data_IF_200647081669
#
_entry.id   IF_200647081669
#
_cell.length_a   1.000
_cell.length_b   1.000
_cell.length_c   1.000
_cell.angle_alpha   90.00
_cell.angle_beta   90.00
_cell.angle_gamma   90.00
#
_symmetry.space_group_name_H-M   'P 1'
#
loop_
_entity.id
_entity.type
_entity.pdbx_description
1 polymer ?
#
# COMPACT_ATOMS: atom_id res chain seq x y z
N UNK A 1 6.24 -5.33 22.98
CA UNK A 1 7.05 -3.69 23.90
C UNK A 1 8.16 -3.42 22.90
N UNK A 2 8.59 -1.85 22.72
CA UNK A 2 9.08 -0.94 22.16
C UNK A 2 10.40 -1.12 23.32
N UNK A 3 11.55 -1.36 22.92
CA UNK A 3 12.74 -1.06 24.01
C UNK A 3 13.74 -0.06 23.52
N UNK A 4 13.49 0.98 24.90
CA UNK A 4 14.26 2.48 24.76
C UNK A 4 15.60 2.11 23.90
N UNK A 5 15.87 3.06 23.40
CA UNK A 5 17.33 2.58 23.11
C UNK A 5 17.34 4.44 22.08
N UNK A 6 18.85 5.10 22.42
CA UNK A 6 19.07 6.30 22.23
C UNK A 6 20.62 5.90 20.99
N UNK A 7 19.45 6.42 19.67
CA UNK A 7 20.01 7.19 18.38
C UNK A 7 20.30 8.06 18.28
N UNK A 8 22.00 8.75 18.10
CA UNK A 8 21.87 10.08 17.35
C UNK A 8 22.36 10.10 15.96
N UNK A 9 21.86 11.23 15.45
CA UNK A 9 21.70 11.98 14.49
C UNK A 9 22.57 12.71 14.71
N UNK A 10 23.26 12.87 13.12
CA UNK A 10 23.97 14.86 12.66
C UNK A 10 22.57 15.30 12.55
N UNK A 11 23.36 16.68 12.62
CA UNK A 11 22.68 17.80 12.35
C UNK A 11 21.60 17.98 11.19
N UNK A 12 22.00 17.64 10.15
CA UNK A 12 21.48 17.26 8.92
C UNK A 12 20.24 16.43 8.47
N UNK A 13 20.83 15.05 9.42
CA UNK A 13 19.79 14.17 9.77
C UNK A 13 18.42 14.56 10.14
N UNK A 14 19.02 15.29 11.25
CA UNK A 14 18.08 15.97 12.48
C UNK A 14 16.99 17.15 11.94
N UNK A 15 17.26 18.04 11.01
CA UNK A 15 17.13 18.89 10.44
C UNK A 15 15.97 18.10 9.36
N UNK A 16 16.46 17.40 8.65
CA UNK A 16 15.80 16.50 7.54
C UNK A 16 14.49 15.68 8.18
N UNK A 17 14.61 15.32 9.38
CA UNK A 17 13.46 14.55 10.31
C UNK A 17 12.49 15.51 10.74
N UNK A 18 13.04 16.50 11.37
CA UNK A 18 11.95 17.51 11.87
C UNK A 18 11.16 18.44 10.38
N UNK A 19 11.66 18.42 9.17
CA UNK A 19 10.93 18.63 8.14
C UNK A 19 10.19 17.81 7.59
N UNK A 20 10.76 16.60 7.60
CA UNK A 20 9.13 15.93 7.72
C UNK A 20 8.38 15.07 8.34
N UNK A 21 8.72 15.52 9.49
CA UNK A 21 7.47 15.43 10.37
C UNK A 21 6.61 16.44 10.30
N UNK A 22 7.32 18.08 10.30
CA UNK A 22 6.43 19.08 10.09
C UNK A 22 5.45 18.72 8.94
N UNK A 23 5.41 18.23 8.00
CA UNK A 23 4.62 18.03 6.60
C UNK A 23 3.52 16.77 6.69
N UNK A 24 3.88 16.39 7.76
CA UNK A 24 3.13 14.72 8.75
C UNK A 24 2.36 15.49 9.33
N UNK A 25 0.84 15.35 9.96
CA UNK A 25 0.25 15.87 11.00
C UNK A 25 0.37 14.72 11.94
N UNK A 26 0.63 14.97 13.26
CA UNK A 26 0.39 14.01 14.01
C UNK A 26 2.12 13.45 14.41
N UNK A 27 3.31 13.63 13.64
CA UNK A 27 4.30 12.72 13.96
C UNK A 27 5.58 13.67 14.71
N UNK A 28 5.63 12.85 15.76
CA UNK A 28 6.84 13.88 16.40
C UNK A 28 8.32 13.37 15.62
N UNK A 29 9.40 13.83 15.76
CA UNK A 29 10.73 13.83 15.36
C UNK A 29 11.14 12.33 15.72
N UNK A 30 10.73 12.05 16.79
CA UNK A 30 10.86 10.43 17.04
C UNK A 30 10.14 9.41 16.55
N UNK A 31 8.77 9.87 16.11
CA UNK A 31 7.68 8.91 15.60
C UNK A 31 8.33 9.12 14.14
N UNK A 32 9.11 9.73 13.20
CA UNK A 32 9.24 10.27 12.24
C UNK A 32 10.40 9.04 11.66
N UNK A 33 11.57 9.26 12.63
CA UNK A 33 12.74 8.18 12.73
C UNK A 33 12.04 7.23 12.97
N UNK A 34 11.22 6.50 13.73
CA UNK A 34 10.88 5.03 13.78
C UNK A 34 10.02 4.63 12.96
N UNK A 35 9.01 5.54 12.28
CA UNK A 35 8.66 4.84 10.98
C UNK A 35 9.82 4.95 9.64
N UNK A 36 10.49 5.94 9.38
CA UNK A 36 11.30 5.63 8.54
C UNK A 36 12.41 4.54 8.29
N UNK A 37 12.59 4.43 9.31
CA UNK A 37 13.29 3.00 10.10
C UNK A 37 12.77 2.48 9.51
N UNK A 38 11.67 1.79 9.76
CA UNK A 38 10.71 0.56 9.84
C UNK A 38 10.82 0.43 8.50
N UNK A 39 10.10 1.52 7.56
CA UNK A 39 9.52 1.65 5.99
C UNK A 39 11.35 1.34 5.18
N UNK A 40 12.46 1.66 5.79
CA UNK A 40 13.78 1.45 5.26
C UNK A 40 14.18 -0.17 5.66
N UNK A 41 13.74 -0.77 6.77
CA UNK A 41 14.59 -2.00 7.02
C UNK A 41 12.83 -2.88 6.15
N UNK A 42 12.36 -2.68 5.45
CA UNK A 42 10.94 -3.31 4.94
C UNK A 42 11.64 -2.79 3.18
N UNK A 43 12.21 -1.97 2.86
CA UNK A 43 12.84 -2.03 1.73
C UNK A 43 13.52 -2.95 1.33
N UNK A 44 14.58 -2.91 2.30
CA UNK A 44 15.71 -4.18 2.73
C UNK A 44 15.39 -5.19 1.98
N UNK A 45 14.22 -5.83 3.01
CA UNK A 45 13.69 -6.87 3.49
C UNK A 45 12.96 -7.51 1.86
N UNK A 46 12.26 -6.55 1.10
CA UNK A 46 11.54 -6.63 -0.15
C UNK A 46 12.20 -5.75 -1.17
N UNK A 47 13.40 -5.92 -2.06
CA UNK A 47 13.36 -5.27 -2.91
C UNK A 47 12.39 -5.09 -4.10
N UNK A 48 12.54 -3.86 -4.23
CA UNK A 48 11.13 -3.34 -5.63
C UNK A 48 10.16 -2.64 -5.25
N UNK A 49 10.32 -3.18 -3.23
CA UNK A 49 8.84 -2.23 -3.04
C UNK A 49 9.63 -0.78 -2.38
N UNK A 50 8.73 0.50 -2.40
CA UNK A 50 9.11 1.56 -2.17
C UNK A 50 7.67 2.15 -1.13
N UNK A 51 7.87 3.05 -0.16
CA UNK A 51 6.66 3.86 0.26
C UNK A 51 6.57 5.22 -0.34
N UNK A 52 5.21 5.49 -0.73
CA UNK A 52 4.62 6.90 -0.63
C UNK A 52 3.61 6.67 -0.16
N UNK A 53 3.14 8.08 0.03
CA UNK A 53 1.74 8.85 0.74
C UNK A 53 0.76 8.71 -0.22
N UNK A 54 -0.09 8.74 0.18
CA UNK A 54 -1.53 8.64 -0.46
C UNK A 54 -2.78 8.74 0.74
N UNK A 55 -4.18 8.93 -0.30
CA UNK A 55 -5.17 9.55 0.60
C UNK A 55 -5.63 8.92 1.95
N UNK A 56 -4.88 7.70 2.31
CA UNK A 56 -5.47 6.97 3.30
C UNK A 56 -3.31 6.51 4.18
N UNK A 57 -2.69 7.12 4.04
CA UNK A 57 -1.36 7.31 4.39
C UNK A 57 -0.37 6.93 3.47
N UNK A 58 0.83 6.52 4.31
CA UNK A 58 1.89 6.15 3.64
C UNK A 58 1.48 4.46 3.57
N UNK A 59 1.94 3.98 2.02
CA UNK A 59 1.63 2.53 1.53
C UNK A 59 2.78 2.20 0.54
N UNK A 60 2.99 0.74 0.70
CA UNK A 60 3.70 -0.24 -0.11
C UNK A 60 3.80 0.07 -1.13
N UNK A 61 4.46 0.68 -2.23
CA UNK A 61 4.17 0.13 -3.84
C UNK A 61 5.32 0.25 -4.63
N UNK A 62 5.07 -0.52 -5.84
CA UNK A 62 6.29 -1.07 -6.61
C UNK A 62 6.58 0.11 -7.33
N UNK A 63 8.17 0.08 -7.08
CA UNK A 63 9.28 1.48 -8.09
C UNK A 63 8.58 0.95 -9.52
N UNK A 64 7.97 1.78 -9.71
CA UNK A 64 7.88 2.45 -11.03
C UNK A 64 6.04 1.86 -11.59
N UNK A 65 5.90 1.39 -10.61
CA UNK A 65 4.41 0.36 -10.41
C UNK A 65 3.05 0.61 -9.81
N UNK A 66 2.40 -0.26 -9.69
CA UNK A 66 0.87 0.39 -8.75
C UNK A 66 1.31 0.11 -7.23
N UNK A 67 0.16 0.33 -6.32
CA UNK A 67 0.83 -0.46 -5.24
C UNK A 67 0.49 -1.58 -5.20
N UNK A 68 1.16 -2.05 -4.18
CA UNK A 68 1.03 -3.91 -3.01
C UNK A 68 -0.60 -4.09 -3.09
N UNK A 69 -1.54 -3.28 -2.50
CA UNK A 69 -2.31 -3.54 -2.44
C UNK A 69 -3.73 -4.25 -3.43
N UNK A 70 -3.24 -2.65 -4.89
CA UNK A 70 -3.68 -2.87 -5.93
C UNK A 70 -3.36 -4.29 -6.67
N UNK A 71 -2.42 -4.89 -6.49
CA UNK A 71 -2.13 -5.94 -6.86
C UNK A 71 -2.86 -7.34 -6.23
N UNK A 72 -2.87 -7.22 -4.68
CA UNK A 72 -3.44 -8.12 -3.77
C UNK A 72 -4.96 -8.29 -4.20
N UNK A 73 -5.44 -7.31 -4.48
CA UNK A 73 -6.82 -7.12 -5.00
C UNK A 73 -7.31 -7.31 -6.13
N UNK A 74 -6.57 -7.02 -7.15
CA UNK A 74 -6.69 -7.69 -8.86
C UNK A 74 -6.73 -9.48 -8.43
N UNK A 75 -5.83 -9.87 -7.95
CA UNK A 75 -5.62 -11.27 -7.59
C UNK A 75 -6.55 -11.91 -7.22
N UNK A 76 -7.02 -11.19 -6.13
CA UNK A 76 -8.27 -11.48 -5.74
C UNK A 76 -9.98 -11.48 -6.64
N UNK A 77 -9.87 -10.71 -7.14
CA UNK A 77 -11.16 -10.30 -8.30
C UNK A 77 -10.80 -11.45 -9.16
N UNK A 78 -9.96 -11.64 -9.52
CA UNK A 78 -9.52 -12.47 -10.45
C UNK A 78 -9.90 -14.34 -10.08
N UNK A 79 -9.78 -14.49 -8.56
CA UNK A 79 -9.81 -15.59 -8.06
C UNK A 79 -11.29 -16.08 -7.88
N UNK A 80 -12.21 -14.58 -7.69
CA UNK A 80 -13.34 -14.55 -7.84
C UNK A 80 -14.81 -14.69 -8.84
N UNK A 81 -13.81 -14.17 -10.00
CA UNK A 81 -14.19 -14.68 -11.43
C UNK A 81 -14.30 -16.07 -11.76
N UNK A 82 -13.62 -16.59 -11.38
CA UNK A 82 -13.25 -18.04 -11.86
C UNK A 82 -12.82 -18.68 -10.59
N UNK A 83 -13.24 -19.44 -9.57
CA UNK A 83 -12.45 -20.14 -8.95
C UNK A 83 -11.99 -21.50 -9.33
N UNK A 84 -11.90 -21.95 -10.32
CA UNK A 84 -11.12 -23.10 -11.18
C UNK A 84 -10.04 -23.12 -11.07
N UNK A 85 -9.26 -21.74 -11.85
CA UNK A 85 -8.44 -21.35 -12.58
C UNK A 85 -7.32 -21.83 -11.44
N UNK A 86 -5.71 -22.70 -11.71
CA UNK A 86 -4.49 -22.40 -10.81
C UNK A 86 -4.47 -21.28 -10.08
N UNK A 87 -3.44 -21.08 -9.13
CA UNK A 87 -2.65 -19.81 -8.83
C UNK A 87 -1.59 -19.89 -9.70
N UNK A 88 -1.37 -20.62 -10.88
CA UNK A 88 -0.33 -20.12 -11.69
C UNK A 88 -0.81 -18.74 -12.82
N UNK A 89 -2.60 -19.45 -13.38
CA UNK A 89 -3.51 -18.94 -14.27
C UNK A 89 -3.56 -17.57 -13.72
N UNK A 90 -3.58 -17.60 -12.54
CA UNK A 90 -4.31 -16.08 -11.62
C UNK A 90 -3.39 -15.24 -11.73
N UNK A 91 -1.97 -15.54 -11.54
CA UNK A 91 -1.14 -14.44 -12.05
C UNK A 91 -0.97 -13.81 -13.51
N UNK A 92 -1.23 -14.98 -14.70
CA UNK A 92 -0.84 -14.97 -15.64
C UNK A 92 -2.15 -13.96 -16.52
N UNK A 93 -3.59 -14.16 -15.56
CA UNK A 93 -4.67 -13.18 -16.25
C UNK A 93 -4.37 -11.88 -15.39
N UNK A 94 -3.70 -11.78 -14.09
CA UNK A 94 -2.99 -10.15 -13.58
C UNK A 94 -2.08 -9.39 -14.48
N UNK A 95 -1.25 -10.04 -14.92
CA UNK A 95 -0.02 -9.80 -15.64
C UNK A 95 -0.32 -9.68 -17.13
N UNK A 96 -1.68 -10.18 -18.13
CA UNK A 96 -2.24 -10.03 -19.19
C UNK A 96 -3.39 -8.85 -19.16
N UNK A 97 -3.58 -8.49 -17.70
CA UNK A 97 -4.47 -7.44 -17.73
C UNK A 97 -3.65 -5.98 -17.21
N UNK A 98 -2.69 -6.22 -17.38
CA UNK A 98 -1.82 -5.29 -16.90
C UNK A 98 -0.30 -4.83 -17.35
N UNK A 99 0.53 -3.96 -17.01
CA UNK A 99 1.81 -3.73 -17.35
C UNK A 99 2.80 -4.34 -16.66
N UNK A 100 2.19 -5.37 -15.54
CA UNK A 100 2.89 -6.01 -14.71
C UNK A 100 4.05 -7.02 -15.32
N UNK A 101 4.78 -7.57 -14.97
CA UNK A 101 5.38 -8.89 -15.22
C UNK A 101 5.20 -10.16 -14.30
N UNK A 102 5.72 -11.47 -14.19
CA UNK A 102 5.39 -12.48 -13.13
C UNK A 102 5.79 -11.93 -12.45
N UNK A 103 7.50 -11.13 -12.38
CA UNK A 103 8.33 -11.17 -11.37
C UNK A 103 8.30 -9.66 -10.35
N UNK A 104 6.92 -8.98 -11.07
CA UNK A 104 6.72 -7.98 -10.63
C UNK A 104 5.42 -8.09 -8.93
N UNK A 105 4.30 -9.15 -9.80
CA UNK A 105 3.39 -9.77 -9.01
C UNK A 105 3.94 -11.03 -7.80
N UNK A 106 5.13 -11.18 -8.16
CA UNK A 106 5.51 -11.99 -7.07
C UNK A 106 6.28 -11.28 -6.10
N UNK A 107 7.22 -9.88 -6.23
CA UNK A 107 7.26 -9.19 -5.20
C UNK A 107 6.28 -8.58 -4.30
N UNK A 108 5.17 -8.11 -4.91
CA UNK A 108 3.56 -7.87 -4.08
C UNK A 108 3.29 -9.20 -3.46
N UNK A 109 2.87 -10.20 -4.06
CA UNK A 109 2.79 -11.33 -2.88
C UNK A 109 3.82 -11.85 -2.07
N UNK A 110 5.08 -11.65 -1.79
CA UNK A 110 5.97 -11.77 -0.61
C UNK A 110 5.60 -10.69 0.30
N UNK A 111 5.32 -9.45 -0.27
CA UNK A 111 5.49 -8.31 0.89
C UNK A 111 4.12 -8.69 1.97
N UNK A 112 2.96 -8.97 0.67
CA UNK A 112 1.86 -9.42 1.28
C UNK A 112 2.00 -10.69 2.69
N UNK A 113 2.30 -11.89 2.17
CA UNK A 113 2.81 -13.20 3.10
C UNK A 113 3.49 -12.57 4.25
N UNK A 114 4.10 -11.23 4.46
CA UNK A 114 4.47 -10.66 5.70
C UNK A 114 3.64 -9.92 6.54
N UNK A 115 2.92 -9.18 5.50
CA UNK A 115 2.26 -7.72 6.40
C UNK A 115 1.01 -7.74 5.56
N UNK A 116 -0.02 -8.88 5.95
CA UNK A 116 -0.97 -9.17 4.92
C UNK A 116 -2.12 -7.94 6.13
N UNK A 117 -1.82 -7.87 7.21
CA UNK A 117 -2.83 -6.70 7.81
C UNK A 117 -3.14 -5.62 7.00
N UNK A 118 -1.83 -5.14 6.93
CA UNK A 118 -1.42 -3.65 6.26
C UNK A 118 -2.53 -3.80 5.03
N UNK A 119 -1.90 -4.70 3.73
CA UNK A 119 -2.43 -4.67 3.13
C UNK A 119 -3.91 -4.88 2.63
N UNK A 120 -4.52 -5.72 3.51
CA UNK A 120 -5.81 -5.85 3.64
C UNK A 120 -6.75 -4.92 4.22
N UNK A 121 -6.07 -3.46 5.51
CA UNK A 121 -6.17 -2.79 5.61
C UNK A 121 -6.82 -1.83 4.47
N UNK A 122 -5.94 -1.38 3.79
CA UNK A 122 -5.58 -0.63 2.02
C UNK A 122 -6.70 -1.34 1.09
N UNK A 123 -6.91 -2.49 0.82
CA UNK A 123 -8.40 -3.40 0.07
C UNK A 123 -9.10 -2.69 0.66
N UNK A 124 -9.75 -2.98 2.09
CA UNK A 124 -10.91 -2.43 2.56
C UNK A 124 -11.40 -1.05 2.23
N UNK A 125 -10.35 -0.33 2.61
CA UNK A 125 -10.27 1.30 2.55
C UNK A 125 -11.07 1.20 0.89
N UNK A 126 -10.19 1.27 -0.25
CA UNK A 126 -10.54 1.37 -1.21
C UNK A 126 -11.99 0.93 -1.27
N UNK A 127 -12.06 -0.61 -1.58
CA UNK A 127 -13.58 -1.09 -1.44
C UNK A 127 -14.65 -0.36 -0.53
N UNK A 128 -14.11 0.29 0.67
CA UNK A 128 -15.67 1.44 1.46
C UNK A 128 -15.43 2.16 0.21
N UNK A 129 -14.79 3.25 0.24
CA UNK A 129 -14.91 4.54 -0.62
C UNK A 129 -15.27 3.98 -2.38
N UNK A 130 -15.46 2.94 -2.91
CA UNK A 130 -15.92 3.04 -4.22
C UNK A 130 -17.26 2.58 -4.26
N UNK A 131 -18.04 2.31 -2.80
CA UNK A 131 -19.44 1.93 -2.18
C UNK A 131 -20.00 2.95 -1.87
N UNK A 132 -18.68 4.18 -1.63
CA UNK A 132 -19.61 5.30 -0.68
C UNK A 132 -20.07 6.36 -1.93
N UNK A 133 -19.02 6.09 -2.96
CA UNK A 133 -19.26 7.01 -4.25
C UNK A 133 -20.34 6.17 -5.17
N UNK A 134 -20.62 5.17 -5.48
CA UNK A 134 -21.45 4.41 -5.89
C UNK A 134 -23.05 5.30 -5.57
N UNK A 135 -22.77 5.02 -3.87
CA UNK A 135 -23.98 5.53 -3.24
C UNK A 135 -24.34 7.06 -3.35
N UNK A 136 -23.57 7.81 -3.15
CA UNK A 136 -23.75 9.18 -3.77
C UNK A 136 -23.99 9.25 -4.96
N UNK A 137 -23.80 8.74 -6.44
CA UNK A 137 -23.77 8.81 -7.34
C UNK A 137 -25.02 8.72 -7.35
N UNK A 138 -25.94 7.75 -6.93
CA UNK A 138 -27.16 7.14 -7.50
C UNK A 138 -28.19 7.71 -6.43
N UNK A 139 -27.78 8.29 -5.64
CA UNK A 139 -28.28 9.70 -4.54
C UNK A 139 -28.44 10.65 -5.21
N UNK A 140 -27.45 11.19 -5.89
CA UNK A 140 -27.40 12.39 -6.84
C UNK A 140 -28.78 12.06 -8.43
N UNK A 141 -28.40 11.17 -8.77
CA UNK A 141 -28.89 10.58 -10.25
C UNK A 141 -30.60 10.45 -9.96
N UNK A 142 -30.69 9.88 -8.44
CA UNK A 142 -32.28 9.87 -7.91
C UNK A 142 -32.99 11.40 -8.10
N UNK A 143 -31.92 12.06 -6.87
CA UNK A 143 -32.89 13.66 -6.75
C UNK A 143 -32.68 14.50 -8.32
N UNK A 144 -31.98 14.00 -9.26
CA UNK A 144 -31.86 14.57 -10.83
C UNK A 144 -33.19 14.09 -11.64
N UNK A 145 -33.45 13.26 -11.21
CA UNK A 145 -34.45 12.64 -12.23
C UNK A 145 -33.91 12.16 -13.25
N UNK A 146 -32.56 11.52 -13.36
CA UNK A 146 -31.95 10.92 -14.49
C UNK A 146 -31.98 9.38 -14.22
#
# INVERSE_FOLDING_TARGET
>A
MPTPRSIRFDADTLEALAAFAARHAGLSISSAAALLVEEGLRMDAHPGVVFQEGPTGRRATLVGGPDVWEIVRALRDARSADPSVSASEIVDIVCENSVLDRAQVQVALDYYGVHPDEVDAHVSAADTAERDLERTLEQTRRLLGS
#
